data_IF_566560686564
#
_entry.id   IF_566560686564
#
_cell.length_a   1.000
_cell.length_b   1.000
_cell.length_c   1.000
_cell.angle_alpha   90.00
_cell.angle_beta   90.00
_cell.angle_gamma   90.00
#
_symmetry.space_group_name_H-M   'P 1'
#
loop_
_entity.id
_entity.type
_entity.pdbx_description
1 polymer ?
#
# COMPACT_ATOMS: atom_id res chain seq x y z
N UNK A 1 65.61 -2.50 35.68
CA UNK A 1 64.36 -2.19 35.69
C UNK A 1 64.07 -2.24 33.87
N UNK A 2 62.79 -2.72 33.00
CA UNK A 2 62.92 -2.74 31.83
C UNK A 2 62.88 -1.34 31.30
N UNK A 3 63.42 -1.38 30.35
CA UNK A 3 63.87 0.66 29.39
C UNK A 3 62.43 0.81 29.16
N UNK A 4 62.75 1.72 29.22
CA UNK A 4 60.56 2.84 28.97
C UNK A 4 60.22 2.20 27.55
N UNK A 5 61.41 1.65 26.06
CA UNK A 5 60.66 1.47 25.70
C UNK A 5 59.87 -0.17 25.26
N UNK A 6 60.65 -0.76 26.39
CA UNK A 6 60.40 -2.31 26.68
C UNK A 6 59.02 -2.28 27.29
N UNK A 7 58.47 -1.49 28.30
CA UNK A 7 57.10 -1.00 28.75
C UNK A 7 55.96 -0.27 27.76
N UNK A 8 56.36 0.28 26.68
CA UNK A 8 55.45 1.14 25.58
C UNK A 8 55.52 -0.25 24.63
N UNK A 9 56.42 -0.97 24.35
CA UNK A 9 56.25 -2.28 23.22
C UNK A 9 55.24 -3.18 23.88
N UNK A 10 55.53 -3.27 25.52
CA UNK A 10 54.34 -4.55 26.04
C UNK A 10 52.72 -3.99 25.86
N UNK A 11 52.88 -2.35 26.51
CA UNK A 11 51.41 -2.05 26.20
C UNK A 11 50.83 -1.99 24.94
N UNK A 12 52.00 -1.42 24.00
CA UNK A 12 50.94 -1.42 22.34
C UNK A 12 50.62 -2.73 22.18
N UNK A 13 51.76 -3.68 22.95
CA UNK A 13 50.87 -5.83 22.25
C UNK A 13 49.79 -5.89 22.48
N UNK A 14 49.72 -5.46 24.37
CA UNK A 14 48.44 -6.15 24.85
C UNK A 14 47.37 -5.43 24.35
N UNK A 15 47.76 -4.01 24.07
CA UNK A 15 46.42 -2.98 24.00
C UNK A 15 46.40 -3.41 22.14
N UNK A 16 46.73 -3.77 21.22
CA UNK A 16 46.09 -4.39 19.94
C UNK A 16 45.51 -5.75 20.28
N UNK A 17 45.69 -7.10 21.21
CA UNK A 17 45.26 -8.03 21.19
C UNK A 17 43.69 -7.67 21.94
N UNK A 18 43.83 -6.72 22.57
CA UNK A 18 42.62 -6.34 22.93
C UNK A 18 41.80 -5.82 22.27
N UNK A 19 41.78 -5.01 21.47
CA UNK A 19 41.23 -4.47 20.28
C UNK A 19 41.03 -5.45 19.28
N UNK A 20 41.53 -6.77 18.89
CA UNK A 20 41.50 -7.57 18.19
C UNK A 20 40.35 -8.37 18.95
N UNK A 21 40.56 -8.62 20.24
CA UNK A 21 39.23 -9.62 20.51
C UNK A 21 38.15 -8.32 20.84
N UNK A 22 37.93 -7.14 21.03
CA UNK A 22 36.62 -6.44 20.60
C UNK A 22 36.86 -6.34 19.18
N UNK A 23 37.64 -6.57 18.11
CA UNK A 23 36.60 -6.71 16.68
C UNK A 23 36.83 -7.94 16.50
N UNK A 24 36.73 -8.80 16.93
CA UNK A 24 36.11 -10.20 16.90
C UNK A 24 34.75 -10.32 17.20
N UNK A 25 34.53 -9.61 17.92
CA UNK A 25 33.08 -9.86 19.08
C UNK A 25 32.14 -8.65 17.83
N UNK A 26 32.65 -7.61 17.57
CA UNK A 26 31.68 -6.79 16.62
C UNK A 26 31.70 -7.56 15.28
N UNK A 27 32.92 -7.99 14.64
CA UNK A 27 32.31 -9.08 13.69
C UNK A 27 31.37 -10.11 14.10
N UNK A 28 31.42 -10.78 15.14
CA UNK A 28 30.43 -12.03 15.36
C UNK A 28 29.12 -11.37 15.45
N UNK A 29 28.68 -9.81 16.43
CA UNK A 29 27.31 -10.02 16.63
C UNK A 29 26.83 -9.21 14.94
N UNK A 30 27.96 -8.26 14.01
CA UNK A 30 27.51 -8.29 12.93
C UNK A 30 27.32 -9.61 11.85
N UNK A 31 27.79 -10.75 12.14
CA UNK A 31 27.20 -12.04 11.65
C UNK A 31 25.89 -12.54 12.26
N UNK A 32 25.83 -12.54 13.05
CA UNK A 32 25.02 -12.99 14.11
C UNK A 32 23.50 -12.20 13.57
N UNK A 33 23.42 -11.16 13.40
CA UNK A 33 22.28 -9.84 13.25
C UNK A 33 22.06 -9.73 11.69
N UNK A 34 23.31 -9.78 10.67
CA UNK A 34 23.17 -10.39 9.29
C UNK A 34 22.38 -11.72 9.08
N UNK A 35 22.79 -12.69 9.44
CA UNK A 35 22.27 -14.22 9.62
C UNK A 35 21.03 -14.10 9.78
N UNK A 36 20.47 -13.52 11.52
CA UNK A 36 18.74 -13.30 11.56
C UNK A 36 18.35 -12.60 10.86
N UNK A 37 18.55 -10.81 10.36
CA UNK A 37 17.90 -10.48 9.05
C UNK A 37 17.97 -10.99 7.85
N UNK A 38 18.99 -11.91 7.14
CA UNK A 38 18.30 -12.92 6.04
C UNK A 38 17.63 -13.96 6.18
N UNK A 39 17.02 -14.49 7.65
CA UNK A 39 16.46 -15.62 7.58
C UNK A 39 15.67 -15.01 7.48
N UNK A 40 14.64 -13.69 8.03
CA UNK A 40 13.35 -12.47 8.27
C UNK A 40 12.91 -12.84 6.49
N UNK A 41 14.36 -12.46 5.77
CA UNK A 41 14.02 -11.88 4.58
C UNK A 41 13.71 -13.10 3.31
N UNK A 42 14.07 -14.33 3.92
CA UNK A 42 13.91 -15.40 3.17
C UNK A 42 12.10 -15.88 3.58
N UNK A 43 11.22 -15.44 4.27
CA UNK A 43 10.05 -15.34 4.78
C UNK A 43 9.46 -14.51 4.29
N UNK A 44 10.31 -13.61 3.78
CA UNK A 44 9.66 -11.96 3.57
C UNK A 44 9.56 -11.10 4.69
N UNK A 45 9.69 -10.20 4.78
CA UNK A 45 9.68 -8.74 5.79
C UNK A 45 8.43 -7.82 5.40
N UNK A 46 8.20 -7.16 6.46
CA UNK A 46 6.86 -6.59 5.70
C UNK A 46 7.02 -5.02 7.10
N UNK A 47 6.46 -4.02 6.46
CA UNK A 47 6.44 -2.91 7.63
C UNK A 47 4.99 -2.83 7.51
N UNK A 48 5.01 -2.48 9.00
CA UNK A 48 3.71 -1.65 9.41
C UNK A 48 2.51 -0.95 8.39
N UNK A 49 1.77 -0.96 8.48
CA UNK A 49 0.75 0.04 7.38
C UNK A 49 1.26 1.81 7.33
N UNK A 50 1.49 2.69 6.43
CA UNK A 50 2.02 4.25 6.31
C UNK A 50 0.98 4.46 5.47
N UNK A 51 0.63 5.83 6.02
CA UNK A 51 -0.59 6.58 4.88
C UNK A 51 0.73 7.20 3.85
N UNK A 52 0.05 6.99 2.72
CA UNK A 52 0.82 6.88 1.67
C UNK A 52 0.05 8.21 0.54
N UNK A 53 -0.83 7.98 -0.21
CA UNK A 53 -1.65 8.58 -0.85
C UNK A 53 -2.98 9.28 -0.49
N UNK A 54 -3.41 10.53 -0.78
CA UNK A 54 -5.26 10.42 -0.51
C UNK A 54 -6.14 11.10 -1.47
N UNK A 55 -6.92 10.71 -2.33
CA UNK A 55 -7.81 10.83 -2.90
C UNK A 55 -9.13 11.67 -2.02
N UNK A 56 -9.23 13.19 -2.09
CA UNK A 56 -10.31 13.66 -1.87
C UNK A 56 -11.33 14.37 -3.06
N UNK A 57 -12.25 13.98 -2.82
CA UNK A 57 -13.67 14.65 -3.18
C UNK A 57 -14.67 15.63 -2.79
N UNK A 58 -13.71 16.87 -3.40
CA UNK A 58 -13.88 18.18 -2.38
C UNK A 58 -15.65 18.76 -2.80
N UNK A 59 -16.38 18.75 -3.84
CA UNK A 59 -17.36 19.22 -4.25
C UNK A 59 -18.76 18.71 -3.74
N UNK A 60 -18.58 16.92 -3.88
CA UNK A 60 -19.21 16.22 -2.87
C UNK A 60 -19.48 16.76 -2.01
N UNK A 61 -18.41 16.80 -1.25
CA UNK A 61 -18.56 16.59 0.43
C UNK A 61 -18.77 18.24 1.33
N UNK A 62 -18.00 19.10 0.19
CA UNK A 62 -18.43 19.94 1.13
C UNK A 62 -19.59 21.11 0.37
N UNK A 63 -20.01 20.93 -0.67
CA UNK A 63 -20.58 21.65 -1.35
C UNK A 63 -22.30 20.77 -1.93
N UNK A 64 -22.35 20.09 -2.24
CA UNK A 64 -23.23 19.06 -2.97
C UNK A 64 -24.01 18.84 -1.80
N UNK A 65 -23.18 18.21 -0.63
CA UNK A 65 -24.08 17.18 0.14
C UNK A 65 -24.45 17.91 1.11
N UNK A 66 -24.18 19.29 1.65
CA UNK A 66 -24.95 19.74 2.48
C UNK A 66 -26.25 20.93 1.84
N UNK A 67 -26.35 20.94 0.54
CA UNK A 67 -27.19 21.44 -0.09
C UNK A 67 -28.67 20.29 -0.16
N UNK A 68 -27.99 19.16 -0.61
CA UNK A 68 -29.08 17.59 -0.63
C UNK A 68 -29.48 17.05 0.63
N UNK A 69 -28.39 17.75 1.65
CA UNK A 69 -29.65 17.78 3.39
C UNK A 69 -30.20 18.47 3.52
N UNK A 70 -30.00 19.61 3.51
CA UNK A 70 -30.76 20.91 3.43
C UNK A 70 -31.92 21.24 2.75
N UNK A 71 -32.15 20.87 1.86
CA UNK A 71 -33.06 21.13 0.66
C UNK A 71 -33.28 20.25 -0.28
N UNK A 72 -33.49 18.81 -0.02
CA UNK A 72 -33.60 17.41 -0.82
C UNK A 72 -34.98 17.96 -1.92
N UNK A 73 -35.32 18.60 -1.30
CA UNK A 73 -36.47 19.04 -2.87
C UNK A 73 -36.44 19.59 -3.86
N UNK A 74 -35.52 20.51 -3.28
CA UNK A 74 -34.86 21.45 -4.32
C UNK A 74 -33.60 19.97 -5.44
N UNK A 75 -32.84 19.86 -5.15
CA UNK A 75 -32.36 18.76 -6.11
C UNK A 75 -33.24 17.63 -6.85
N UNK A 76 -34.13 17.02 -6.10
CA UNK A 76 -35.03 16.62 -6.71
C UNK A 76 -35.19 17.09 -8.34
N UNK A 77 -35.98 18.30 -7.76
CA UNK A 77 -36.87 19.13 -8.76
C UNK A 77 -36.05 19.35 -9.87
N UNK A 78 -34.85 19.96 -9.29
CA UNK A 78 -33.54 20.47 -10.27
C UNK A 78 -33.04 18.90 -11.33
N UNK A 79 -32.87 17.63 -10.65
CA UNK A 79 -31.89 16.25 -11.65
C UNK A 79 -33.29 15.52 -11.77
N UNK A 80 -34.39 15.67 -12.00
CA UNK A 80 -36.15 15.47 -12.32
C UNK A 80 -35.83 16.32 -13.71
N UNK A 81 -35.52 17.36 -14.00
CA UNK A 81 -35.17 18.41 -14.86
C UNK A 81 -34.45 18.06 -16.12
N UNK A 82 -33.11 17.88 -15.26
CA UNK A 82 -31.93 17.73 -16.44
C UNK A 82 -32.04 16.22 -16.39
N UNK A 83 -32.73 15.29 -15.65
CA UNK A 83 -32.91 13.68 -16.36
C UNK A 83 -33.86 13.73 -17.63
N UNK A 84 -34.86 14.44 -17.64
CA UNK A 84 -36.01 14.98 -18.56
C UNK A 84 -35.32 15.16 -19.99
N UNK A 85 -34.14 15.98 -19.46
CA UNK A 85 -33.61 16.42 -21.14
C UNK A 85 -32.33 15.94 -21.32
N UNK A 86 -32.21 14.58 -20.90
CA UNK A 86 -30.79 14.04 -21.32
C UNK A 86 -31.18 13.59 -22.93
N UNK A 87 -30.10 13.26 -23.90
CA UNK A 87 -30.30 12.57 -25.34
C UNK A 87 -30.99 10.88 -24.42
N UNK A 88 -31.78 10.89 -26.08
CA UNK A 88 -32.66 9.54 -25.82
C UNK A 88 -31.87 8.02 -25.94
N UNK A 89 -31.39 7.42 -24.88
CA UNK A 89 -30.83 6.33 -24.73
C UNK A 89 -29.73 6.56 -23.88
N UNK A 90 -29.33 7.72 -22.88
CA UNK A 90 -28.77 7.61 -22.21
C UNK A 90 -29.14 7.39 -20.43
N UNK A 91 -27.95 7.05 -20.12
CA UNK A 91 -27.92 6.63 -18.47
C UNK A 91 -27.98 8.19 -17.94
N UNK A 92 -28.68 8.68 -17.08
CA UNK A 92 -28.27 10.15 -16.31
C UNK A 92 -27.03 9.96 -16.08
N UNK A 93 -26.03 11.05 -15.87
CA UNK A 93 -24.94 11.22 -15.06
C UNK A 93 -25.39 12.93 -15.07
N UNK A 94 -25.10 12.96 -13.24
CA UNK A 94 -24.59 14.79 -13.23
C UNK A 94 -23.12 14.94 -12.41
N UNK A 95 -22.46 15.81 -13.65
CA UNK A 95 -21.38 15.93 -13.10
C UNK A 95 -21.32 17.92 -12.47
N UNK A 96 -20.55 17.61 -11.09
CA UNK A 96 -20.42 18.40 -10.65
C UNK A 96 -19.17 19.01 -10.53
N UNK A 97 -19.57 20.34 -11.29
CA UNK A 97 -18.40 21.67 -10.81
C UNK A 97 -18.27 22.66 -9.80
N UNK A 98 -17.49 23.49 -9.99
CA UNK A 98 -17.57 24.41 -9.12
C UNK A 98 -18.19 25.68 -10.09
N UNK A 99 -19.14 26.52 -9.43
CA UNK A 99 -20.21 27.83 -10.17
C UNK A 99 -18.93 28.66 -10.93
N UNK A 100 -18.57 28.53 -12.33
CA UNK A 100 -17.94 29.76 -12.70
C UNK A 100 -18.69 31.17 -13.08
N UNK A 101 -18.18 32.18 -12.67
CA UNK A 101 -19.23 33.54 -13.05
C UNK A 101 -19.81 33.36 -14.22
N UNK A 102 -21.35 33.36 -13.88
CA UNK A 102 -22.27 33.56 -15.34
C UNK A 102 -21.72 33.97 -16.43
N UNK A 103 -21.02 33.71 -17.72
CA UNK A 103 -21.52 33.98 -18.92
C UNK A 103 -22.60 33.35 -19.27
N UNK A 104 -23.57 34.20 -19.53
CA UNK A 104 -24.88 34.06 -19.94
C UNK A 104 -25.13 33.16 -21.16
N UNK A 105 -25.29 32.24 -21.16
CA UNK A 105 -25.28 30.88 -22.49
C UNK A 105 -26.06 29.40 -21.82
N UNK A 106 -25.09 28.80 -20.57
CA UNK A 106 -25.60 27.57 -19.86
C UNK A 106 -26.75 27.18 -19.38
N UNK A 107 -28.34 26.46 -19.84
CA UNK A 107 -29.07 26.69 -19.19
C UNK A 107 -29.59 26.82 -17.02
N UNK A 108 -29.73 27.91 -17.10
CA UNK A 108 -30.93 28.38 -16.25
C UNK A 108 -30.60 27.60 -14.36
N UNK A 109 -29.57 26.50 -14.09
CA UNK A 109 -29.84 26.09 -12.95
C UNK A 109 -28.56 26.39 -12.01
N UNK A 110 -27.63 26.95 -12.52
CA UNK A 110 -26.41 27.78 -12.05
C UNK A 110 -27.07 28.54 -10.61
N UNK A 111 -28.08 28.99 -10.75
CA UNK A 111 -28.66 29.99 -9.28
C UNK A 111 -29.28 29.25 -8.80
N UNK A 112 -29.77 27.69 -8.67
CA UNK A 112 -30.14 27.26 -7.39
C UNK A 112 -28.74 26.95 -6.05
N UNK A 113 -27.69 26.45 -7.08
CA UNK A 113 -26.65 25.88 -6.04
C UNK A 113 -25.38 27.36 -6.23
N UNK A 114 -25.45 27.93 -5.57
CA UNK A 114 -24.31 29.34 -5.64
C UNK A 114 -23.01 28.96 -5.33
N UNK A 115 -22.59 27.83 -5.24
CA UNK A 115 -21.28 27.38 -5.43
C UNK A 115 -21.05 26.24 -6.22
N UNK A 116 -22.14 25.35 -6.83
CA UNK A 116 -21.87 24.34 -7.53
C UNK A 116 -22.85 24.07 -9.18
N UNK A 117 -22.05 24.05 -10.02
CA UNK A 117 -23.04 23.76 -11.37
C UNK A 117 -23.17 22.58 -11.72
N UNK A 118 -24.20 21.45 -11.69
CA UNK A 118 -24.35 20.25 -12.09
C UNK A 118 -24.83 20.27 -13.91
N UNK A 119 -23.97 19.70 -14.73
CA UNK A 119 -23.97 19.66 -15.66
C UNK A 119 -24.23 17.82 -16.56
N UNK A 120 -24.70 17.33 -17.85
CA UNK A 120 -25.08 16.37 -17.85
C UNK A 120 -24.45 15.33 -18.92
N UNK A 121 -23.04 16.86 -19.35
CA UNK A 121 -22.66 16.43 -20.37
C UNK A 121 -20.73 15.97 -20.36
N UNK A 122 -20.55 16.57 -19.39
CA UNK A 122 -18.68 16.82 -19.45
C UNK A 122 -18.79 17.68 -17.71
N UNK A 123 -17.44 17.38 -17.65
CA UNK A 123 -16.92 18.27 -16.83
C UNK A 123 -16.19 19.59 -16.88
N UNK A 124 -16.59 20.76 -16.51
CA UNK A 124 -15.92 22.09 -17.31
C UNK A 124 -14.06 21.52 -17.35
N UNK A 125 -13.53 21.14 -16.51
CA UNK A 125 -12.14 21.15 -17.02
C UNK A 125 -11.84 19.42 -17.06
N UNK A 126 -11.84 19.29 -18.84
CA UNK A 126 -11.21 17.47 -19.52
C UNK A 126 -10.08 17.38 -18.51
N UNK A 127 -10.17 15.91 -18.14
CA UNK A 127 -9.15 14.77 -18.17
C UNK A 127 -8.73 13.79 -19.46
N UNK A 128 -7.88 13.23 -19.43
CA UNK A 128 -7.21 12.13 -20.63
C UNK A 128 -8.29 11.11 -20.53
N UNK A 129 -8.87 10.90 -18.72
CA UNK A 129 -9.07 10.05 -18.27
C UNK A 129 -10.67 10.02 -18.22
N UNK A 130 -11.50 11.06 -18.58
CA UNK A 130 -13.27 11.54 -19.04
C UNK A 130 -13.60 10.08 -19.69
N UNK A 131 -12.73 9.18 -20.47
CA UNK A 131 -13.56 8.03 -21.26
C UNK A 131 -14.14 7.39 -20.22
N UNK A 132 -13.98 6.89 -18.72
CA UNK A 132 -14.10 5.93 -17.77
C UNK A 132 -15.39 7.01 -17.00
N UNK A 133 -15.63 8.02 -17.23
CA UNK A 133 -16.76 8.79 -16.50
C UNK A 133 -17.71 9.08 -17.44
N UNK A 134 -18.26 8.32 -19.20
CA UNK A 134 -18.93 8.49 -19.39
C UNK A 134 -19.81 7.87 -19.61
N UNK A 135 -21.65 7.91 -19.64
CA UNK A 135 -22.72 7.72 -19.10
C UNK A 135 -22.78 6.16 -19.98
N UNK A 136 -22.21 5.91 -20.60
CA UNK A 136 -22.60 4.78 -21.26
C UNK A 136 -21.41 3.37 -20.59
N UNK A 137 -20.14 4.32 -20.12
CA UNK A 137 -19.02 3.09 -19.90
C UNK A 137 -19.41 3.06 -17.93
N UNK A 138 -20.08 4.32 -17.27
CA UNK A 138 -20.74 3.92 -16.13
C UNK A 138 -21.85 3.22 -15.98
N UNK A 139 -22.35 3.37 -17.00
CA UNK A 139 -23.79 2.52 -17.07
C UNK A 139 -24.07 0.89 -16.52
N UNK A 140 -22.31 0.71 -17.60
CA UNK A 140 -22.09 -1.21 -17.66
C UNK A 140 -21.49 -1.24 -16.44
N UNK A 141 -20.35 -0.12 -16.14
CA UNK A 141 -19.63 -0.48 -14.96
C UNK A 141 -20.63 -0.75 -13.79
N UNK A 142 -21.93 0.28 -13.30
CA UNK A 142 -22.81 -0.12 -12.19
C UNK A 142 -23.73 -1.50 -12.47
N UNK A 143 -24.35 -1.78 -13.85
CA UNK A 143 -25.08 -2.81 -13.96
C UNK A 143 -24.29 -4.11 -13.61
N UNK A 144 -23.16 -4.17 -13.89
CA UNK A 144 -22.64 -5.30 -13.44
C UNK A 144 -21.62 -5.71 -11.85
N UNK A 145 -21.52 -4.65 -11.57
CA UNK A 145 -20.82 -4.20 -9.85
C UNK A 145 -21.79 -4.39 -9.19
N UNK A 146 -23.09 -4.16 -9.31
CA UNK A 146 -24.49 -4.29 -8.45
C UNK A 146 -25.44 -5.18 -8.83
N UNK A 147 -24.97 -6.01 -10.03
CA UNK A 147 -26.31 -7.00 -10.51
C UNK A 147 -26.57 -8.04 -9.39
N UNK A 148 -25.43 -8.30 -8.32
CA UNK A 148 -26.11 -8.92 -7.12
C UNK A 148 -26.66 -8.89 -5.74
N UNK A 149 -27.30 -7.15 -5.99
CA UNK A 149 -27.38 -6.44 -4.96
C UNK A 149 -29.00 -6.31 -5.50
N UNK A 150 -30.19 -6.88 -5.03
CA UNK A 150 -31.46 -6.84 -5.48
C UNK A 150 -32.26 -4.89 -5.12
N UNK A 151 -31.71 -4.72 -3.93
CA UNK A 151 -31.88 -3.34 -3.57
C UNK A 151 -31.27 -2.19 -4.77
N UNK A 152 -30.53 -2.24 -5.43
CA UNK A 152 -29.92 -2.02 -6.50
C UNK A 152 -30.18 -1.66 -8.14
N UNK A 153 -31.75 -0.78 -7.86
CA UNK A 153 -31.88 -0.77 -9.24
C UNK A 153 -31.87 0.94 -9.89
N UNK A 154 -30.83 0.78 -10.92
CA UNK A 154 -29.83 1.94 -11.32
C UNK A 154 -31.15 3.11 -12.52
N UNK A 155 -32.55 2.51 -12.73
CA UNK A 155 -33.51 3.17 -12.77
C UNK A 155 -33.78 3.99 -11.82
N UNK A 156 -33.37 4.08 -10.36
CA UNK A 156 -34.10 4.62 -9.82
C UNK A 156 -33.15 5.26 -8.67
N UNK A 157 -31.88 5.59 -9.41
CA UNK A 157 -30.86 6.87 -8.85
C UNK A 157 -30.26 7.13 -10.00
N UNK A 158 -30.14 8.41 -9.46
CA UNK A 158 -29.30 9.23 -9.85
C UNK A 158 -27.93 9.38 -9.79
N UNK A 159 -26.65 8.90 -10.52
CA UNK A 159 -25.46 8.83 -10.81
C UNK A 159 -25.03 10.45 -10.91
N UNK A 160 -23.59 10.65 -9.48
CA UNK A 160 -23.38 12.02 -9.71
C UNK A 160 -22.12 11.60 -9.61
N UNK A 161 -21.15 12.21 -10.31
CA UNK A 161 -19.88 12.59 -10.27
C UNK A 161 -19.01 13.79 -9.44
N UNK A 162 -18.01 13.80 -9.02
CA UNK A 162 -17.25 15.09 -8.55
C UNK A 162 -16.53 15.25 -9.45
N UNK A 163 -16.43 16.39 -10.58
CA UNK A 163 -15.53 16.76 -11.09
C UNK A 163 -14.04 17.42 -10.54
N UNK A 164 -14.25 17.96 -9.59
CA UNK A 164 -13.07 17.87 -8.89
C UNK A 164 -12.45 17.04 -8.15
N UNK A 165 -12.86 15.64 -7.95
CA UNK A 165 -12.17 14.47 -7.81
C UNK A 165 -10.65 13.99 -8.04
N UNK A 166 -9.46 14.06 -6.86
CA UNK A 166 -8.26 13.95 -7.12
C UNK A 166 -7.80 12.54 -8.07
N UNK A 167 -8.71 11.67 -7.86
CA UNK A 167 -8.44 10.40 -8.99
C UNK A 167 -8.15 10.47 -10.29
N UNK A 168 -9.58 11.66 -10.06
CA UNK A 168 -10.04 12.07 -11.71
C UNK A 168 -8.48 12.99 -12.30
N UNK A 169 -8.33 13.68 -11.72
CA UNK A 169 -7.77 14.89 -11.96
C UNK A 169 -6.07 14.17 -11.94
N UNK A 170 -5.49 13.68 -11.46
CA UNK A 170 -4.41 12.46 -11.38
C UNK A 170 -4.16 11.77 -12.08
N UNK A 171 -5.47 11.94 -12.92
CA UNK A 171 -5.67 10.68 -14.45
C UNK A 171 -5.06 8.97 -13.69
N UNK A 172 -5.59 8.69 -12.50
CA UNK A 172 -5.68 7.46 -12.15
C UNK A 172 -6.61 6.75 -12.62
N UNK A 173 -5.88 5.43 -13.67
CA UNK A 173 -7.09 4.46 -14.30
C UNK A 173 -7.73 3.55 -13.64
N UNK A 174 -6.83 3.09 -12.59
CA UNK A 174 -6.99 1.99 -11.47
C UNK A 174 -8.37 2.08 -10.72
N UNK A 175 -8.96 3.13 -10.01
CA UNK A 175 -9.68 4.13 -8.87
C UNK A 175 -11.14 4.95 -9.87
N UNK A 176 -11.97 4.30 -9.56
CA UNK A 176 -13.31 4.72 -9.64
C UNK A 176 -13.91 5.16 -8.35
N UNK A 177 -14.46 6.93 -8.68
CA UNK A 177 -15.37 6.83 -7.25
C UNK A 177 -16.44 7.95 -7.80
N UNK A 178 -17.97 7.40 -7.62
CA UNK A 178 -19.25 8.32 -8.16
C UNK A 178 -19.75 7.55 -6.33
N UNK A 179 -20.92 8.68 -7.00
CA UNK A 179 -21.82 9.12 -6.07
C UNK A 179 -23.56 8.75 -6.41
N UNK A 180 -24.40 7.87 -5.75
CA UNK A 180 -25.63 7.59 -6.27
C UNK A 180 -26.55 8.10 -5.27
N UNK A 181 -27.57 8.75 -5.66
CA UNK A 181 -29.09 9.41 -5.04
C UNK A 181 -29.94 9.13 -5.53
N UNK A 182 -31.21 8.42 -4.71
CA UNK A 182 -32.12 7.47 -5.20
C UNK A 182 -32.93 9.06 -5.54
N UNK A 183 -33.86 8.71 -6.55
CA UNK A 183 -34.98 9.51 -6.85
C UNK A 183 -35.82 10.20 -6.36
N UNK A 184 -36.02 9.46 -4.98
CA UNK A 184 -36.88 10.31 -3.81
C UNK A 184 -36.45 10.54 -2.88
N UNK A 185 -34.65 11.13 -3.16
CA UNK A 185 -33.67 11.45 -1.99
C UNK A 185 -33.73 11.42 -0.41
N UNK A 186 -33.74 10.20 -0.92
CA UNK A 186 -33.84 9.57 0.36
C UNK A 186 -32.44 9.00 1.34
N UNK A 187 -32.01 8.56 0.06
CA UNK A 187 -30.65 7.75 0.02
C UNK A 187 -29.33 8.65 -0.82
N UNK A 188 -27.90 8.34 -0.36
CA UNK A 188 -26.81 8.78 -0.61
C UNK A 188 -26.23 7.56 -0.50
N UNK A 189 -25.17 7.28 -1.30
CA UNK A 189 -24.26 6.51 -1.15
C UNK A 189 -23.25 6.67 -1.89
N UNK A 190 -21.98 5.64 -1.41
CA UNK A 190 -20.48 6.27 -1.68
C UNK A 190 -20.78 5.21 -2.76
N UNK A 191 -19.81 4.87 -3.78
CA UNK A 191 -19.53 3.98 -4.75
C UNK A 191 -18.39 4.07 -5.16
N UNK A 192 -17.07 2.86 -4.88
CA UNK A 192 -15.84 2.88 -5.02
C UNK A 192 -15.64 1.83 -5.57
N UNK A 193 -14.81 1.96 -7.03
CA UNK A 193 -14.36 0.65 -7.78
C UNK A 193 -12.35 1.06 -7.79
N UNK A 194 -12.35 0.39 -7.48
CA UNK A 194 -10.55 -0.46 -7.78
C UNK A 194 -10.29 -1.69 -8.71
N UNK A 195 -9.32 -1.41 -9.56
CA UNK A 195 -8.55 -2.97 -10.07
C UNK A 195 -7.68 -2.78 -9.43
N UNK A 196 -6.96 -4.24 -8.99
CA UNK A 196 -6.33 -5.01 -7.85
C UNK A 196 -5.96 -6.52 -8.27
N UNK A 197 -5.01 -6.36 -7.35
CA UNK A 197 -4.27 -8.06 -7.54
C UNK A 197 -4.90 -8.84 -6.72
N UNK A 198 -5.53 -10.50 -7.17
CA UNK A 198 -5.68 -11.38 -6.30
C UNK A 198 -5.08 -11.94 -6.36
N UNK A 199 -5.03 -12.71 -5.00
CA UNK A 199 -4.74 -14.24 -5.28
C UNK A 199 -5.53 -15.13 -4.73
N UNK A 200 -5.92 -16.55 -5.99
CA UNK A 200 -7.00 -17.47 -5.05
C UNK A 200 -6.09 -18.80 -4.83
N UNK A 201 -5.61 -19.09 -3.93
CA UNK A 201 -5.36 -19.91 -3.70
C UNK A 201 -5.34 -21.62 -4.09
N UNK A 202 -6.81 -21.81 -3.72
CA UNK A 202 -7.65 -23.02 -3.91
C UNK A 202 -7.31 -23.17 -5.77
N UNK A 203 -7.57 -22.24 -6.55
CA UNK A 203 -7.41 -22.51 -7.81
C UNK A 203 -5.70 -21.94 -7.80
N UNK A 204 -4.45 -21.85 -7.35
CA UNK A 204 -3.32 -21.76 -7.54
C UNK A 204 -3.33 -20.19 -8.95
N UNK A 205 -3.94 -19.88 -8.32
CA UNK A 205 -4.67 -18.47 -10.09
C UNK A 205 -3.95 -16.74 -9.12
N UNK A 206 -2.81 -16.01 -9.88
CA UNK A 206 -3.18 -14.58 -9.67
C UNK A 206 -3.48 -14.11 -10.36
N UNK A 207 -4.31 -13.35 -10.48
CA UNK A 207 -5.20 -12.06 -11.49
C UNK A 207 -4.77 -10.48 -11.07
N UNK A 208 -5.53 -9.93 -11.95
CA UNK A 208 -6.16 -8.65 -11.78
C UNK A 208 -7.31 -9.04 -11.54
N UNK A 209 -8.39 -7.99 -11.12
CA UNK A 209 -10.01 -8.00 -10.65
C UNK A 209 -10.47 -6.58 -10.22
N UNK A 210 -11.61 -6.38 -10.23
CA UNK A 210 -12.37 -5.15 -9.90
C UNK A 210 -12.95 -5.47 -8.55
N UNK A 211 -12.84 -4.65 -7.46
CA UNK A 211 -13.28 -4.79 -6.25
C UNK A 211 -14.39 -3.39 -6.14
N UNK A 212 -15.76 -3.79 -6.17
CA UNK A 212 -16.28 -2.43 -5.73
C UNK A 212 -17.10 -2.73 -4.43
N UNK A 213 -16.76 -1.22 -3.65
CA UNK A 213 -16.91 -1.08 -2.42
C UNK A 213 -18.09 -0.53 -2.29
N UNK A 214 -18.82 -0.19 -1.33
CA UNK A 214 -19.66 0.97 -1.53
C UNK A 214 -20.63 0.85 -0.05
N UNK A 215 -20.73 2.32 0.10
CA UNK A 215 -22.17 2.36 1.32
C UNK A 215 -22.82 3.30 1.28
N UNK A 216 -24.06 2.76 1.87
CA UNK A 216 -25.33 3.54 1.62
C UNK A 216 -25.91 3.92 3.05
N UNK A 217 -26.19 5.51 2.89
CA UNK A 217 -26.78 6.58 3.87
C UNK A 217 -28.23 7.11 3.88
N UNK A 218 -28.86 6.91 5.24
CA UNK A 218 -30.37 7.24 4.91
C UNK A 218 -29.83 9.35 5.32
N UNK A 219 -30.76 9.93 4.40
CA UNK A 219 -30.45 11.13 4.65
C UNK A 219 -30.82 11.91 5.61
N UNK A 220 -32.16 10.87 6.22
CA UNK A 220 -32.44 11.40 7.59
C UNK A 220 -31.45 11.25 8.99
N UNK A 221 -30.88 10.46 8.87
CA UNK A 221 -29.32 9.88 9.74
C UNK A 221 -28.24 11.06 9.51
N UNK A 222 -28.35 12.08 8.43
CA UNK A 222 -27.53 13.25 8.02
C UNK A 222 -27.89 14.73 9.03
N UNK A 223 -26.81 15.25 9.45
CA UNK A 223 -27.06 16.54 9.73
C UNK A 223 -26.35 17.56 9.14
N UNK A 224 -26.52 19.07 8.78
CA UNK A 224 -25.96 19.88 8.36
C UNK A 224 -25.48 20.91 9.61
N UNK A 225 -23.93 21.24 10.15
CA UNK A 225 -23.25 21.69 10.84
C UNK A 225 -22.46 22.75 10.35
N UNK A 226 -23.15 24.11 9.93
CA UNK A 226 -22.63 25.14 9.02
C UNK A 226 -22.53 24.54 7.38
N UNK A 227 -20.93 24.27 6.94
CA UNK A 227 -20.40 23.38 5.86
C UNK A 227 -20.16 21.98 5.91
N UNK A 228 -20.26 21.72 7.11
CA UNK A 228 -20.18 20.04 7.31
C UNK A 228 -21.50 19.44 7.47
N UNK A 229 -21.16 18.20 6.73
CA UNK A 229 -22.83 17.32 7.01
C UNK A 229 -21.77 16.13 7.73
N UNK A 230 -22.61 15.82 9.13
CA UNK A 230 -22.15 14.96 9.93
C UNK A 230 -23.28 13.63 9.95
N UNK A 231 -22.94 12.11 10.24
CA UNK A 231 -23.72 11.35 10.22
C UNK A 231 -24.28 10.75 11.72
N UNK A 232 -25.19 10.29 11.85
CA UNK A 232 -25.54 9.90 13.18
C UNK A 232 -25.24 8.16 12.99
N UNK A 233 -25.24 7.71 12.32
CA UNK A 233 -25.37 5.86 11.80
C UNK A 233 -23.66 6.07 11.08
N UNK A 234 -22.50 4.85 11.81
CA UNK A 234 -21.46 3.93 11.18
C UNK A 234 -22.11 3.55 10.09
N UNK A 235 -20.90 3.68 9.25
CA UNK A 235 -20.85 2.71 7.70
C UNK A 235 -21.02 1.61 7.79
N UNK A 236 -21.49 1.03 6.67
CA UNK A 236 -21.69 -0.29 6.25
C UNK A 236 -21.66 -0.83 5.19
N UNK A 237 -20.63 -1.68 4.79
CA UNK A 237 -20.03 -1.52 3.86
C UNK A 237 -20.34 -3.05 3.11
N UNK A 238 -20.86 -2.54 1.79
CA UNK A 238 -21.04 -4.01 0.87
C UNK A 238 -19.64 -4.00 -0.34
N UNK A 239 -19.62 -5.31 -0.03
CA UNK A 239 -18.25 -5.20 -1.79
C UNK A 239 -18.71 -6.20 -2.01
N UNK A 240 -18.21 -6.17 -3.14
CA UNK A 240 -18.46 -7.10 -4.69
C UNK A 240 -17.27 -7.47 -5.42
N UNK A 241 -17.14 -8.26 -6.29
CA UNK A 241 -15.81 -8.61 -6.66
C UNK A 241 -16.12 -9.37 -8.07
N UNK A 242 -15.42 -8.57 -9.04
CA UNK A 242 -15.58 -8.72 -10.85
C UNK A 242 -13.95 -9.29 -10.98
N UNK A 243 -13.72 -11.09 -10.57
CA UNK A 243 -12.47 -11.50 -11.00
C UNK A 243 -11.85 -11.28 -12.37
N UNK A 244 -12.04 -11.13 -13.26
CA UNK A 244 -11.88 -10.79 -15.01
C UNK A 244 -12.15 -9.49 -15.06
N UNK A 245 -12.48 -8.46 -14.17
CA UNK A 245 -12.87 -6.86 -14.68
C UNK A 245 -11.12 -6.57 -15.20
N UNK A 246 -10.93 -5.88 -15.62
CA UNK A 246 -11.70 -4.67 -16.18
C UNK A 246 -11.36 -5.60 -17.91
N UNK A 247 -11.06 -6.97 -18.05
CA UNK A 247 -10.99 -7.42 -19.44
C UNK A 247 -12.67 -8.18 -19.80
N UNK A 248 -13.37 -8.57 -18.91
CA UNK A 248 -14.39 -9.18 -19.34
C UNK A 248 -15.63 -8.58 -18.11
N UNK A 249 -17.21 -8.21 -18.89
CA UNK A 249 -18.15 -7.86 -18.55
C UNK A 249 -18.56 -8.81 -18.24
N UNK A 250 -18.31 -8.84 -16.45
CA UNK A 250 -19.10 -10.33 -15.67
C UNK A 250 -19.87 -9.39 -14.34
N UNK A 251 -21.01 -10.17 -14.30
CA UNK A 251 -21.76 -9.61 -12.60
C UNK A 251 -20.62 -10.05 -11.67
N UNK A 252 -20.09 -9.40 -10.82
CA UNK A 252 -19.43 -8.88 -9.76
C UNK A 252 -20.45 -9.90 -8.75
N UNK A 253 -19.12 -10.86 -8.05
CA UNK A 253 -19.78 -11.68 -6.85
C UNK A 253 -19.96 -11.18 -5.97
N UNK A 254 -21.13 -10.97 -4.92
CA UNK A 254 -20.68 -10.36 -3.52
C UNK A 254 -19.86 -11.25 -2.65
N UNK A 255 -18.90 -10.25 -1.92
CA UNK A 255 -17.42 -11.04 -0.79
C UNK A 255 -18.27 -10.27 0.15
N UNK A 256 -17.28 -11.23 1.45
CA UNK A 256 -17.50 -10.74 2.83
C UNK A 256 -16.10 -10.65 3.22
N UNK A 257 -15.56 -9.54 3.69
CA UNK A 257 -14.45 -8.98 4.08
C UNK A 257 -14.14 -9.87 5.55
N UNK A 258 -12.74 -10.75 5.74
CA UNK A 258 -12.93 -11.53 7.12
C UNK A 258 -12.41 -10.02 8.11
N UNK A 259 -12.14 -8.51 7.63
CA UNK A 259 -11.93 -7.30 8.57
C UNK A 259 -11.64 -6.18 7.86
N UNK A 260 -12.37 -5.02 8.22
CA UNK A 260 -11.94 -4.05 7.12
C UNK A 260 -10.94 -3.32 7.31
N UNK A 261 -9.76 -3.71 8.21
CA UNK A 261 -8.24 -3.11 8.41
C UNK A 261 -7.47 -4.64 8.11
N UNK A 262 -7.15 -4.60 6.68
CA UNK A 262 -6.30 -5.71 6.78
C UNK A 262 -4.81 -6.45 7.46
N UNK A 263 -4.51 -7.42 7.73
CA UNK A 263 -3.59 -7.78 9.52
C UNK A 263 -2.06 -7.68 8.21
N UNK A 264 -2.00 -7.85 7.34
CA UNK A 264 -0.55 -7.98 6.16
C UNK A 264 -0.47 -6.62 5.22
N UNK A 265 -1.28 -6.05 5.01
CA UNK A 265 -1.51 -4.92 3.81
C UNK A 265 -2.77 -5.85 3.04
N UNK A 266 -3.23 -6.74 2.62
CA UNK A 266 -3.59 -7.61 2.17
C UNK A 266 -5.45 -7.86 2.53
N UNK A 267 -6.27 -7.26 1.63
CA UNK A 267 -7.83 -7.72 2.60
C UNK A 267 -8.05 -9.03 2.02
N UNK A 268 -8.21 -9.90 2.95
CA UNK A 268 -8.70 -11.35 3.18
C UNK A 268 -10.52 -11.38 2.93
N UNK A 269 -10.64 -11.93 1.98
CA UNK A 269 -12.19 -12.11 1.98
C UNK A 269 -12.27 -13.79 1.09
N UNK A 270 -14.24 -13.54 1.28
CA UNK A 270 -14.57 -15.10 1.10
C UNK A 270 -15.68 -14.49 0.30
N UNK A 271 -15.93 -15.63 -0.97
CA UNK A 271 -17.02 -15.69 -1.98
C UNK A 271 -18.02 -15.89 -1.05
N UNK A 272 -19.49 -14.83 -1.05
CA UNK A 272 -20.85 -15.23 -0.24
C UNK A 272 -21.27 -16.88 -1.13
N UNK A 273 -21.10 -16.57 -2.02
CA UNK A 273 -21.80 -17.89 -2.39
C UNK A 273 -20.96 -19.33 -2.82
N UNK A 274 -19.87 -19.38 -3.18
CA UNK A 274 -19.05 -20.36 -2.93
C UNK A 274 -18.29 -20.96 -1.32
N UNK A 275 -17.68 -19.43 -0.39
CA UNK A 275 -17.21 -19.37 0.40
C UNK A 275 -15.67 -19.91 0.02
N UNK A 276 -15.52 -19.60 -0.55
CA UNK A 276 -13.90 -19.69 -1.42
C UNK A 276 -13.51 -18.45 -0.59
N UNK A 277 -12.15 -18.49 -0.16
CA UNK A 277 -11.23 -18.03 0.45
C UNK A 277 -10.23 -17.28 -0.46
N UNK A 278 -9.99 -16.28 -0.36
CA UNK A 278 -8.98 -15.26 -1.43
C UNK A 278 -8.74 -14.13 -1.12
N UNK A 279 -6.89 -13.38 -0.94
CA UNK A 279 -6.51 -12.59 -1.22
C UNK A 279 -6.80 -11.44 -1.82
N UNK A 280 -6.64 -10.39 -1.66
CA UNK A 280 -6.84 -9.01 -2.84
C UNK A 280 -6.25 -7.72 -2.56
N UNK A 281 -5.35 -6.93 -2.84
CA UNK A 281 -4.78 -5.78 -2.44
C UNK A 281 -3.93 -5.07 -3.72
N UNK A 282 -3.88 -3.59 -3.97
CA UNK A 282 -2.83 -3.24 -4.88
C UNK A 282 -1.68 -3.42 -4.52
N UNK A 283 -0.62 -3.59 -5.75
CA UNK A 283 0.98 -3.96 -5.99
C UNK A 283 1.27 -2.97 -6.62
N UNK A 284 2.52 -2.21 -6.09
CA UNK A 284 3.42 -1.88 -6.51
C UNK A 284 4.58 -2.06 -6.73
N UNK A 285 6.03 -1.84 -7.11
CA UNK A 285 7.05 -2.02 -7.12
C UNK A 285 8.37 -3.05 -7.88
N UNK A 286 8.94 -3.40 -7.73
CA UNK A 286 9.94 -4.03 -8.64
C UNK A 286 10.50 -5.76 -8.07
N UNK A 287 10.21 -6.51 -9.00
CA UNK A 287 10.28 -7.74 -9.08
C UNK A 287 11.58 -8.80 -10.02
N UNK A 288 12.23 -9.54 -9.69
CA UNK A 288 13.09 -10.24 -10.50
C UNK A 288 12.54 -11.72 -10.62
N UNK A 289 12.20 -12.36 -11.53
CA UNK A 289 11.57 -13.78 -12.04
C UNK A 289 9.98 -13.39 -11.61
N UNK A 290 9.69 -13.16 -10.31
CA UNK A 290 8.23 -13.77 -9.74
C UNK A 290 8.25 -12.39 -8.39
N UNK A 291 7.42 -12.36 -7.69
CA UNK A 291 6.71 -11.83 -5.79
C UNK A 291 7.24 -12.63 -5.13
N UNK A 292 7.61 -14.48 -5.32
CA UNK A 292 8.03 -15.10 -4.15
C UNK A 292 9.61 -15.45 -4.53
N UNK A 293 10.12 -14.72 -5.39
CA UNK A 293 11.52 -15.58 -5.70
C UNK A 293 12.41 -13.79 -4.93
N UNK A 294 12.17 -12.32 -5.70
CA UNK A 294 12.65 -11.72 -5.25
C UNK A 294 12.22 -10.58 -5.82
N UNK A 295 11.81 -9.95 -4.43
CA UNK A 295 10.88 -9.00 -5.12
C UNK A 295 10.73 -7.94 -3.75
N UNK A 296 10.71 -6.70 -3.93
CA UNK A 296 10.71 -5.39 -3.20
C UNK A 296 9.37 -4.46 -3.68
N UNK A 297 8.43 -4.29 -3.32
CA UNK A 297 6.98 -4.53 -3.63
C UNK A 297 5.85 -3.81 -2.32
N UNK A 298 5.52 -3.14 -2.48
CA UNK A 298 4.63 -2.14 -1.63
C UNK A 298 2.71 -2.83 -1.61
N UNK A 299 2.22 -3.43 -1.12
CA UNK A 299 0.78 -3.95 -0.99
C UNK A 299 -0.01 -2.53 -0.50
N UNK A 300 -0.87 -2.43 -1.13
CA UNK A 300 -2.04 -0.94 -1.10
C UNK A 300 -2.98 -1.02 -0.72
N UNK A 301 -3.76 -0.58 0.17
CA UNK A 301 -5.22 -0.80 0.43
C UNK A 301 -5.82 0.47 0.79
N UNK A 302 -7.05 0.83 0.99
CA UNK A 302 -7.43 2.29 1.48
C UNK A 302 -8.37 2.06 2.97
N UNK A 303 -8.57 2.97 3.33
CA UNK A 303 -9.26 2.42 4.70
C UNK A 303 -10.59 2.75 4.29
N UNK A 304 -11.61 1.81 5.25
CA UNK A 304 -12.84 1.97 5.25
C UNK A 304 -13.12 2.42 6.81
N UNK A 305 -13.46 3.87 6.66
CA UNK A 305 -13.39 4.48 7.97
C UNK A 305 -14.98 4.49 8.16
N UNK A 306 -15.03 4.37 10.21
CA UNK A 306 -16.57 3.65 10.73
C UNK A 306 -17.40 5.05 10.16
N UNK A 307 -17.18 6.32 9.87
CA UNK A 307 -17.80 7.86 9.68
C UNK A 307 -18.09 7.27 8.03
N UNK A 308 -19.05 7.09 7.31
CA UNK A 308 -19.50 7.27 6.12
C UNK A 308 -19.07 8.59 5.22
N UNK A 309 -19.06 9.69 6.28
CA UNK A 309 -18.89 11.05 5.32
C UNK A 309 -17.02 11.14 5.03
N UNK A 310 -16.85 10.70 5.90
CA UNK A 310 -14.99 10.45 5.62
C UNK A 310 -14.85 9.58 4.62
N UNK A 311 -15.50 8.33 4.53
CA UNK A 311 -15.76 7.61 3.01
C UNK A 311 -15.90 8.14 1.82
N UNK A 312 -17.30 9.12 1.89
CA UNK A 312 -17.46 9.74 0.93
C UNK A 312 -16.21 11.21 0.27
N UNK A 313 -15.84 11.53 1.57
CA UNK A 313 -14.83 12.61 1.29
C UNK A 313 -13.08 12.26 0.90
N UNK A 314 -12.88 11.34 1.31
CA UNK A 314 -11.57 11.08 1.06
C UNK A 314 -11.17 9.65 1.02
N UNK A 315 -10.33 9.22 0.52
CA UNK A 315 -10.16 7.64 0.15
C UNK A 315 -8.85 7.73 0.21
N UNK A 316 -8.39 7.23 1.66
CA UNK A 316 -7.03 7.16 2.11
C UNK A 316 -6.32 6.15 1.82
N UNK A 317 -5.14 6.00 1.20
CA UNK A 317 -4.38 4.60 0.59
C UNK A 317 -3.36 4.34 2.04
N UNK A 318 -3.04 3.38 2.59
CA UNK A 318 -2.27 2.66 3.10
C UNK A 318 -1.24 1.46 2.57
N UNK A 319 0.16 1.90 3.15
CA UNK A 319 1.42 1.39 2.20
C UNK A 319 1.89 0.51 3.08
N UNK A 320 1.98 -0.88 2.59
CA UNK A 320 2.60 -2.30 3.47
C UNK A 320 3.95 -2.80 2.65
N UNK A 321 4.99 -1.67 2.76
CA UNK A 321 6.29 -2.71 2.05
C UNK A 321 6.71 -3.91 2.55
N UNK A 322 7.20 -4.74 1.49
CA UNK A 322 7.20 -6.43 1.88
C UNK A 322 8.57 -6.55 0.95
N UNK A 323 9.66 -6.78 1.36
CA UNK A 323 10.20 -7.58 0.82
C UNK A 323 11.11 -8.81 1.37
N UNK A 324 11.34 -9.52 -0.36
CA UNK A 324 11.90 -11.32 -0.43
C UNK A 324 12.83 -11.37 -1.05
N UNK A 325 13.47 -11.97 -0.69
CA UNK A 325 14.32 -12.30 -1.35
C UNK A 325 15.06 -14.03 -0.89
N UNK A 326 14.70 -14.59 -1.95
CA UNK A 326 15.08 -16.05 -1.78
C UNK A 326 16.15 -16.22 -1.87
N UNK A 327 17.15 -15.93 -2.59
CA UNK A 327 18.46 -15.82 -2.51
C UNK A 327 19.46 -15.55 -1.74
N UNK A 328 18.59 -14.96 -0.42
CA UNK A 328 18.88 -14.63 0.93
C UNK A 328 19.72 -16.45 1.94
N UNK A 329 18.60 -17.16 1.06
CA UNK A 329 19.58 -18.60 2.12
C UNK A 329 21.20 -18.85 1.67
N UNK A 330 21.70 -18.05 0.26
CA UNK A 330 23.31 -18.47 0.14
C UNK A 330 23.86 -17.24 1.33
N UNK A 331 23.32 -16.50 1.89
CA UNK A 331 24.05 -15.39 2.52
C UNK A 331 24.03 -15.57 3.95
N UNK A 332 22.34 -16.39 4.32
CA UNK A 332 22.55 -17.24 5.47
C UNK A 332 23.53 -18.26 5.71
N UNK A 333 23.89 -18.75 4.72
CA UNK A 333 25.02 -19.70 4.78
C UNK A 333 26.33 -19.64 5.38
N UNK A 334 26.81 -18.28 4.44
CA UNK A 334 27.95 -17.55 4.77
C UNK A 334 28.00 -17.18 6.41
N UNK A 335 27.26 -16.58 6.77
CA UNK A 335 27.05 -15.57 7.62
C UNK A 335 26.93 -16.65 8.94
N UNK A 336 26.37 -17.53 8.72
CA UNK A 336 26.07 -18.52 9.71
C UNK A 336 27.50 -19.48 10.01
N UNK A 337 27.68 -20.04 9.13
CA UNK A 337 29.21 -20.53 8.91
C UNK A 337 30.23 -19.85 9.32
N UNK A 338 30.11 -18.45 8.90
CA UNK A 338 31.78 -17.72 9.58
C UNK A 338 31.35 -17.33 11.24
N UNK A 339 30.22 -17.12 11.22
CA UNK A 339 29.99 -16.48 12.58
C UNK A 339 30.11 -17.83 13.60
N UNK A 340 29.70 -19.05 13.39
CA UNK A 340 30.36 -20.44 14.31
C UNK A 340 31.25 -20.84 14.50
N UNK A 341 32.02 -20.14 13.23
CA UNK A 341 33.69 -20.83 13.27
C UNK A 341 34.22 -19.94 14.33
N UNK A 342 34.18 -18.58 14.12
CA UNK A 342 34.37 -17.00 14.88
C UNK A 342 34.23 -17.85 16.35
N UNK A 343 33.17 -18.49 16.94
CA UNK A 343 32.58 -18.55 18.08
C UNK A 343 33.51 -20.22 18.73
N UNK A 344 33.58 -20.58 18.07
CA UNK A 344 34.53 -21.99 18.00
C UNK A 344 35.80 -21.35 18.43
N UNK A 345 36.73 -20.87 17.26
CA UNK A 345 37.53 -20.37 17.65
C UNK A 345 37.68 -19.15 18.97
N UNK A 346 37.07 -18.16 19.32
CA UNK A 346 37.04 -17.71 20.49
C UNK A 346 37.01 -18.46 21.78
N UNK A 347 35.94 -19.33 21.66
CA UNK A 347 35.73 -20.43 22.44
C UNK A 347 36.55 -20.84 22.84
N UNK A 348 37.75 -21.84 21.98
CA UNK A 348 38.65 -22.42 22.61
C UNK A 348 39.58 -21.59 22.89
N UNK A 349 40.04 -20.40 22.28
CA UNK A 349 41.05 -18.80 22.68
C UNK A 349 40.88 -18.74 24.35
N UNK A 350 39.61 -18.66 24.68
CA UNK A 350 38.83 -18.51 26.22
C UNK A 350 39.28 -19.39 27.26
N UNK A 351 38.85 -20.67 26.59
CA UNK A 351 39.46 -21.89 27.52
C UNK A 351 41.14 -21.91 27.52
N UNK A 352 41.65 -21.84 26.37
CA UNK A 352 43.23 -21.92 26.41
C UNK A 352 43.44 -20.89 27.87
N UNK A 353 43.29 -19.28 27.53
CA UNK A 353 43.29 -18.20 28.46
C UNK A 353 43.00 -18.54 30.21
N UNK A 354 42.06 -18.94 30.03
CA UNK A 354 41.28 -19.98 31.43
C UNK A 354 42.21 -20.74 32.33
N UNK A 355 42.88 -21.65 31.43
CA UNK A 355 43.19 -23.14 31.56
C UNK A 355 44.88 -22.39 31.92
N UNK A 356 46.02 -21.79 31.27
CA UNK A 356 46.96 -20.91 31.70
C UNK A 356 46.91 -20.16 32.92
N UNK A 357 45.77 -19.34 32.96
CA UNK A 357 45.49 -18.36 33.66
C UNK A 357 45.57 -19.38 35.50
N UNK A 358 44.52 -20.65 35.36
CA UNK A 358 44.58 -21.41 36.47
C UNK A 358 46.08 -22.29 37.07
N UNK A 359 46.90 -22.41 35.57
CA UNK A 359 47.73 -23.79 36.40
C UNK A 359 49.14 -22.69 36.28
N UNK A 360 49.59 -21.70 35.35
CA UNK A 360 50.64 -20.68 35.73
C UNK A 360 50.67 -19.52 36.17
N UNK A 361 49.24 -19.07 36.73
CA UNK A 361 48.82 -17.42 37.08
C UNK A 361 48.82 -16.55 35.98
N UNK A 362 49.52 -16.49 34.60
CA UNK A 362 49.59 -16.03 33.77
C UNK A 362 48.60 -15.56 33.05
N UNK A 363 48.12 -13.99 32.72
CA UNK A 363 47.24 -13.31 32.17
C UNK A 363 47.26 -13.36 30.55
N UNK A 364 47.21 -14.31 29.56
CA UNK A 364 47.37 -14.61 28.29
C UNK A 364 46.32 -13.76 27.51
N UNK A 365 46.24 -13.22 26.46
CA UNK A 365 45.02 -12.40 25.54
C UNK A 365 45.18 -12.92 24.68
N UNK A 366 44.70 -14.06 23.91
CA UNK A 366 44.47 -14.54 22.47
C UNK A 366 45.02 -13.58 21.96
N UNK A 367 45.66 -13.71 19.75
CA UNK A 367 45.62 -13.11 19.11
C UNK A 367 44.82 -14.10 18.50
N UNK A 368 43.59 -13.49 18.10
CA UNK A 368 42.94 -14.14 17.15
C UNK A 368 42.82 -13.12 16.06
N UNK A 369 43.50 -12.04 15.40
CA UNK A 369 43.15 -11.09 14.35
C UNK A 369 43.57 -12.09 13.29
N UNK A 370 44.61 -12.73 12.59
CA UNK A 370 44.94 -13.64 11.87
C UNK A 370 43.69 -14.61 11.00
N UNK A 371 42.63 -15.21 12.04
CA UNK A 371 41.83 -16.27 11.74
C UNK A 371 40.62 -15.27 11.02
N UNK A 372 40.55 -14.23 11.94
CA UNK A 372 39.94 -13.02 11.45
C UNK A 372 39.50 -12.54 10.89
N UNK A 373 41.15 -12.10 9.89
CA UNK A 373 41.23 -11.17 9.27
C UNK A 373 40.97 -12.17 7.50
N UNK A 374 41.33 -13.88 8.17
CA UNK A 374 41.52 -14.35 6.31
C UNK A 374 40.46 -14.94 6.36
N UNK A 375 39.29 -14.72 7.17
CA UNK A 375 38.02 -15.36 7.13
C UNK A 375 37.09 -13.96 6.29
N UNK A 376 37.44 -12.99 6.88
CA UNK A 376 36.34 -11.71 6.27
C UNK A 376 37.02 -11.64 4.98
N UNK A 377 38.12 -11.68 4.73
CA UNK A 377 38.28 -11.85 3.11
C UNK A 377 38.08 -12.73 2.53
N UNK A 378 37.85 -13.75 2.73
CA UNK A 378 37.08 -15.12 2.08
C UNK A 378 35.28 -14.96 2.16
N UNK A 379 35.08 -14.30 2.94
CA UNK A 379 33.53 -13.80 3.00
C UNK A 379 33.36 -12.28 2.18
N UNK A 380 34.02 -11.45 1.82
CA UNK A 380 34.43 -10.58 1.03
C UNK A 380 34.29 -10.98 -0.03
N UNK A 381 35.15 -11.82 -0.75
CA UNK A 381 35.20 -12.58 -2.06
C UNK A 381 33.44 -13.42 -2.60
N UNK A 382 33.09 -14.35 -1.29
CA UNK A 382 32.27 -14.96 -1.74
C UNK A 382 30.22 -14.09 -1.69
N UNK A 383 30.63 -12.93 -0.75
CA UNK A 383 29.59 -12.37 -0.85
C UNK A 383 29.69 -11.09 -2.30
N UNK A 384 30.98 -10.86 -2.93
CA UNK A 384 31.29 -10.44 -4.34
C UNK A 384 30.81 -11.37 -5.45
N UNK A 385 30.79 -12.54 -5.13
CA UNK A 385 30.68 -13.39 -6.09
C UNK A 385 29.10 -13.61 -6.17
N UNK A 386 28.50 -13.89 -4.79
CA UNK A 386 26.69 -13.69 -4.90
C UNK A 386 26.68 -12.51 -5.67
N UNK A 387 27.05 -11.45 -5.40
CA UNK A 387 26.20 -10.00 -6.27
C UNK A 387 26.89 -10.47 -8.04
N UNK A 388 27.47 -10.49 -8.46
CA UNK A 388 28.24 -11.33 -9.72
C UNK A 388 26.84 -12.43 -9.96
N UNK A 389 26.84 -13.23 -9.69
CA UNK A 389 25.64 -14.75 -9.59
C UNK A 389 24.34 -14.13 -9.94
N UNK A 390 24.27 -13.12 -8.65
CA UNK A 390 22.62 -12.27 -8.62
C UNK A 390 22.47 -11.29 -9.21
N UNK A 391 23.45 -11.21 -10.83
CA UNK A 391 23.01 -10.36 -11.41
C UNK A 391 22.82 -8.48 -11.01
N UNK A 392 23.68 -8.87 -10.05
CA UNK A 392 23.90 -7.00 -9.44
C UNK A 392 22.87 -6.25 -8.77
N UNK A 393 21.59 -7.55 -8.07
CA UNK A 393 20.39 -7.20 -7.52
C UNK A 393 20.36 -6.50 -6.74
N UNK A 394 21.81 -6.28 -5.99
CA UNK A 394 21.54 -5.50 -4.12
C UNK A 394 21.76 -4.31 -4.72
N UNK A 395 22.92 -4.10 -5.76
CA UNK A 395 23.04 -2.30 -5.63
C UNK A 395 22.27 -1.77 -6.53
N UNK A 396 21.39 -2.23 -7.50
CA UNK A 396 20.59 -2.00 -8.25
C UNK A 396 19.63 -1.42 -7.24
N UNK A 397 18.63 -2.81 -6.41
CA UNK A 397 17.78 -2.52 -5.30
C UNK A 397 18.17 -0.98 -4.67
N UNK A 398 19.91 -1.26 -3.67
CA UNK A 398 20.02 -0.15 -3.36
C UNK A 398 19.44 1.31 -3.65
N UNK A 399 20.29 1.40 -5.21
CA UNK A 399 20.50 2.73 -6.23
C UNK A 399 19.19 3.31 -6.35
N UNK A 400 18.29 2.32 -6.54
CA UNK A 400 16.85 2.43 -7.01
C UNK A 400 15.86 3.20 -5.40
N UNK A 401 16.04 2.21 -4.33
CA UNK A 401 15.89 3.03 -3.10
C UNK A 401 16.00 4.63 -2.90
N UNK A 402 17.77 4.60 -3.01
CA UNK A 402 18.14 6.03 -2.68
C UNK A 402 17.64 7.01 -3.98
N UNK A 403 17.52 6.10 -5.31
CA UNK A 403 16.86 7.26 -5.87
C UNK A 403 14.65 7.88 -5.58
N UNK A 404 14.47 6.54 -5.18
CA UNK A 404 12.70 7.15 -4.61
C UNK A 404 12.97 7.97 -3.65
N UNK A 405 14.03 8.12 -2.82
CA UNK A 405 13.73 8.87 -1.16
C UNK A 405 14.23 10.49 -1.54
N UNK A 406 15.64 10.03 -2.92
CA UNK A 406 16.07 11.25 -3.22
C UNK A 406 14.63 11.93 -4.21
N UNK A 407 14.27 11.23 -4.97
CA UNK A 407 12.84 12.09 -5.90
C UNK A 407 11.11 12.04 -4.80
N UNK A 408 11.41 11.70 -3.55
CA UNK A 408 9.50 11.60 -3.38
C UNK A 408 9.04 11.05 -3.61
N UNK A 409 9.19 10.10 -4.63
CA UNK A 409 8.28 9.15 -5.46
C UNK A 409 7.40 8.22 -4.56
N UNK A 410 7.99 8.44 -2.84
CA UNK A 410 6.74 7.64 -2.38
C UNK A 410 6.16 6.47 -2.47
N UNK A 411 5.82 5.23 -1.37
CA UNK A 411 5.00 4.79 -1.80
C UNK A 411 5.58 2.81 -2.52
N UNK A 412 6.44 2.77 -2.79
CA UNK A 412 6.91 1.76 -3.60
C UNK A 412 8.77 1.03 -3.39
N UNK A 413 9.52 1.86 -2.85
CA UNK A 413 10.72 1.16 -2.95
C UNK A 413 11.58 1.46 -1.75
N UNK A 414 11.27 2.27 -0.81
CA UNK A 414 12.56 2.51 0.04
C UNK A 414 12.21 1.81 1.42
N UNK A 415 12.93 0.73 1.29
CA UNK A 415 12.71 -0.19 2.20
C UNK A 415 14.71 -1.12 2.29
N UNK A 416 15.14 -0.50 3.30
CA UNK A 416 16.76 -0.77 3.10
C UNK A 416 16.76 -1.79 4.16
N UNK A 417 16.16 -3.11 4.12
CA UNK A 417 16.63 -4.20 4.87
C UNK A 417 17.44 -4.96 4.55
N UNK A 418 18.28 -4.53 2.97
CA UNK A 418 19.43 -4.97 2.60
C UNK A 418 20.28 -4.82 3.36
N UNK A 419 20.57 -3.32 3.66
CA UNK A 419 22.09 -3.29 4.41
C UNK A 419 22.01 -3.82 5.47
N UNK A 420 20.32 -3.82 6.31
CA UNK A 420 20.55 -4.94 7.70
C UNK A 420 21.01 -6.30 7.73
N UNK A 421 20.58 -6.88 6.35
CA UNK A 421 20.73 -8.29 6.18
C UNK A 421 22.47 -8.44 5.94
N UNK A 422 22.97 -7.72 4.89
CA UNK A 422 24.35 -7.47 5.02
C UNK A 422 25.35 -7.24 6.52
N UNK A 423 24.71 -6.67 7.25
CA UNK A 423 25.36 -6.58 8.38
C UNK A 423 25.85 -4.98 8.53
N UNK A 424 25.16 -4.30 7.88
CA UNK A 424 26.42 -2.68 7.85
C UNK A 424 25.16 -1.90 8.39
#
# INVERSE_FOLDING_TARGET
>A
MPSLRRRVRKLTFLASRALACVAAGIVFFCEYTGSDSNKRLLVGVSTPPTKTISYTSPLVTQLFLPILVSTPGLVRTAFETLDANKPQNQSFVGYLDKATTVTSSSSSWSAVFHSVTVTTTSCNSPSGIDYLYKPSYLHDVLKYALAAYPSWNLTNHWVVLDCGYEGRKFEDTTVLMLYLVDRQVQTFSTFMLQVLSIHRPAKQRRTSGGVAMFTTMALASMTVDGVTVKSSQPATYETAMGFLFPYEWEAFEPIALDSLVPPDGQWHARIIATNEAFVFSGTTGIYRRAPDIQASFNYFYWDLPSDPITFASTIQFQGVKVFKDTWGWFRCFLGVGIGFNIAINTGVAFLVMYNMYMFTGVFWVPDIYPSIQSRASIRALLLLLDCIMNGWWYPHQWAVNQGSVRNKWGGTLDFNEISRADGL
#
